data_IF_513427618177
#
_entry.id   IF_513427618177
#
_cell.length_a   1.000
_cell.length_b   1.000
_cell.length_c   1.000
_cell.angle_alpha   90.00
_cell.angle_beta   90.00
_cell.angle_gamma   90.00
#
_symmetry.space_group_name_H-M   'P 1'
#
loop_
_entity.id
_entity.type
_entity.pdbx_description
1 polymer ?
#
# COMPACT_ATOMS: atom_id res chain seq x y z
N UNK A 1 17.70 28.83 7.22
CA UNK A 1 17.70 29.15 5.59
C UNK A 1 17.12 27.86 4.63
N UNK A 2 16.28 28.38 3.85
CA UNK A 2 15.31 27.42 2.99
C UNK A 2 15.82 26.30 2.29
N UNK A 3 15.36 25.29 2.59
CA UNK A 3 15.68 23.80 1.70
C UNK A 3 14.98 23.98 0.90
N UNK A 4 15.83 24.18 -0.58
CA UNK A 4 15.73 23.92 -1.94
C UNK A 4 15.58 22.40 -2.55
N UNK A 5 14.06 22.25 -3.16
CA UNK A 5 13.60 20.78 -2.97
C UNK A 5 14.02 20.60 -4.76
N UNK A 6 14.71 19.70 -4.69
CA UNK A 6 15.92 18.66 -6.21
C UNK A 6 14.42 17.78 -6.15
N UNK A 7 13.71 17.90 -6.70
CA UNK A 7 13.04 17.09 -7.34
C UNK A 7 14.19 16.07 -8.24
N UNK A 8 14.29 14.77 -7.76
CA UNK A 8 15.43 13.97 -8.83
C UNK A 8 14.29 13.01 -9.82
N UNK A 9 13.95 13.71 -10.99
CA UNK A 9 13.55 13.15 -11.89
C UNK A 9 14.82 12.37 -12.83
N UNK A 10 14.32 11.14 -12.98
CA UNK A 10 15.03 10.22 -13.99
C UNK A 10 14.56 10.17 -15.03
N UNK A 11 15.18 9.89 -16.20
CA UNK A 11 14.41 9.75 -17.53
C UNK A 11 14.85 8.52 -17.75
N UNK A 12 13.75 7.29 -18.12
CA UNK A 12 13.96 6.14 -18.35
C UNK A 12 13.92 5.95 -19.95
N UNK A 13 14.71 5.16 -20.57
CA UNK A 13 14.57 5.19 -21.83
C UNK A 13 13.18 3.71 -22.42
N UNK A 14 12.72 4.30 -22.94
CA UNK A 14 11.20 2.77 -23.16
C UNK A 14 11.56 2.04 -23.99
N UNK A 15 11.04 0.83 -24.02
CA UNK A 15 10.86 -0.58 -24.70
C UNK A 15 10.83 -0.50 -25.91
N UNK A 16 9.74 0.34 -26.35
CA UNK A 16 8.67 0.72 -27.42
C UNK A 16 8.50 1.91 -27.64
N UNK A 17 8.65 2.42 -29.33
CA UNK A 17 9.20 3.77 -29.45
C UNK A 17 8.12 4.76 -29.16
N UNK A 18 8.26 5.70 -28.49
CA UNK A 18 7.56 7.01 -28.37
C UNK A 18 6.67 7.30 -27.33
N UNK A 19 6.74 6.73 -26.47
CA UNK A 19 5.93 6.99 -24.95
C UNK A 19 7.31 7.59 -23.78
N UNK A 20 7.64 8.73 -23.50
CA UNK A 20 8.59 9.32 -22.26
C UNK A 20 7.47 8.74 -21.23
N UNK A 21 8.10 8.28 -20.57
CA UNK A 21 7.53 7.79 -18.74
C UNK A 21 8.46 8.94 -18.21
N UNK A 22 7.46 9.75 -17.53
CA UNK A 22 8.51 10.61 -16.33
C UNK A 22 7.94 9.68 -15.04
N UNK A 23 9.37 9.54 -14.98
CA UNK A 23 9.97 8.39 -13.56
C UNK A 23 9.80 9.27 -11.74
N UNK A 24 8.57 9.48 -11.54
CA UNK A 24 8.99 10.11 -10.04
C UNK A 24 9.63 9.03 -9.40
N UNK A 25 10.52 9.64 -8.69
CA UNK A 25 11.84 9.17 -7.96
C UNK A 25 11.21 8.07 -7.08
N UNK A 26 9.90 7.22 -6.56
CA UNK A 26 9.83 6.56 -5.79
C UNK A 26 9.08 5.55 -6.59
N UNK A 27 8.93 4.91 -7.34
CA UNK A 27 8.71 3.33 -7.69
C UNK A 27 9.00 2.80 -8.86
N UNK A 28 9.35 1.60 -9.64
CA UNK A 28 9.94 1.93 -10.95
C UNK A 28 8.76 1.13 -11.41
N UNK A 29 8.71 0.66 -13.06
CA UNK A 29 7.73 0.79 -14.07
C UNK A 29 6.98 0.09 -13.79
N UNK A 30 5.96 -0.93 -12.17
CA UNK A 30 5.30 -1.40 -12.54
C UNK A 30 3.89 -0.35 -11.97
N UNK A 31 2.58 -1.03 -12.38
CA UNK A 31 1.43 -0.88 -11.93
C UNK A 31 1.27 -0.30 -10.52
N UNK A 32 1.33 0.75 -10.37
CA UNK A 32 1.01 0.89 -8.31
C UNK A 32 2.40 1.62 -8.29
N UNK A 33 3.46 1.79 -8.67
CA UNK A 33 4.66 3.01 -8.33
C UNK A 33 4.12 3.95 -8.33
N UNK A 34 4.34 4.70 -7.30
CA UNK A 34 3.61 6.12 -7.20
C UNK A 34 2.86 6.52 -6.36
N UNK A 35 1.56 5.21 -6.16
CA UNK A 35 0.51 5.32 -5.86
C UNK A 35 0.41 6.36 -4.20
N UNK A 36 0.08 7.31 -3.84
CA UNK A 36 0.08 8.13 -2.87
C UNK A 36 0.15 7.73 -1.93
N UNK A 37 0.66 7.62 -0.98
CA UNK A 37 0.53 6.89 0.83
C UNK A 37 -0.28 7.14 1.41
N UNK A 38 -1.26 6.10 1.80
CA UNK A 38 -2.82 5.92 2.81
C UNK A 38 -2.62 6.18 4.02
N UNK A 39 -1.14 6.36 4.54
CA UNK A 39 -0.74 6.52 5.89
C UNK A 39 0.53 5.72 5.85
N UNK A 40 1.19 5.62 7.08
CA UNK A 40 2.20 5.16 7.67
C UNK A 40 2.11 3.40 7.73
N UNK A 41 2.84 3.02 6.71
CA UNK A 41 2.53 1.78 6.46
C UNK A 41 3.91 0.58 7.31
N UNK A 42 3.40 -0.44 7.87
CA UNK A 42 4.44 -1.18 8.75
C UNK A 42 4.50 -2.37 7.88
N UNK A 43 5.54 -3.27 7.76
CA UNK A 43 5.68 -4.56 7.23
C UNK A 43 5.26 -5.70 8.67
N UNK A 44 4.64 -6.53 8.73
CA UNK A 44 3.96 -7.43 9.49
C UNK A 44 4.06 -8.78 9.62
N UNK A 45 4.79 -9.42 10.00
CA UNK A 45 4.69 -11.12 10.00
C UNK A 45 3.54 -11.37 10.77
N UNK A 46 2.69 -12.44 9.72
CA UNK A 46 1.19 -13.00 10.87
C UNK A 46 1.70 -14.31 10.58
N UNK A 47 1.29 -15.04 11.53
CA UNK A 47 1.44 -16.55 11.51
C UNK A 47 -0.02 -17.23 11.88
N UNK A 48 -0.73 -17.72 10.86
CA UNK A 48 -2.02 -18.50 10.90
C UNK A 48 -2.43 -19.81 10.42
N UNK A 49 -3.13 -20.46 10.70
CA UNK A 49 -3.13 -21.58 10.05
C UNK A 49 -3.55 -21.87 8.66
N UNK A 50 -2.97 -22.94 8.30
CA UNK A 50 -3.03 -23.00 6.17
C UNK A 50 -4.41 -22.45 5.92
N UNK A 51 -5.32 -23.39 6.60
CA UNK A 51 -7.08 -22.78 6.43
C UNK A 51 -7.33 -21.44 6.35
N UNK A 52 -6.54 -20.99 7.26
CA UNK A 52 -7.04 -19.61 7.20
C UNK A 52 -6.09 -18.49 6.17
N UNK A 53 -4.95 -19.01 5.61
CA UNK A 53 -4.18 -18.40 4.88
C UNK A 53 -5.19 -18.99 3.37
N UNK A 54 -6.28 -19.48 2.90
CA UNK A 54 -6.58 -20.24 1.81
C UNK A 54 -7.62 -19.41 1.71
N UNK A 55 -8.62 -19.03 2.56
CA UNK A 55 -10.18 -18.42 2.74
C UNK A 55 -9.25 -16.50 2.61
N UNK A 56 -8.04 -15.97 3.25
CA UNK A 56 -7.40 -15.09 3.07
C UNK A 56 -7.25 -14.66 1.72
N UNK A 57 -6.74 -15.71 0.77
CA UNK A 57 -6.23 -15.68 -0.31
C UNK A 57 -7.57 -16.04 -1.18
N UNK A 58 -8.77 -16.60 -1.15
CA UNK A 58 -9.98 -16.48 -2.13
C UNK A 58 -10.83 -15.11 -1.58
N UNK A 59 -10.94 -14.60 -0.60
CA UNK A 59 -11.33 -13.32 -0.28
C UNK A 59 -10.96 -12.58 -1.31
N UNK A 60 -9.50 -12.42 -1.43
CA UNK A 60 -8.62 -11.34 -2.04
C UNK A 60 -8.87 -11.69 -3.85
N UNK A 61 -9.27 -12.56 -4.17
CA UNK A 61 -9.51 -13.08 -5.72
C UNK A 61 -10.67 -12.52 -6.11
N UNK A 62 -11.73 -13.54 -4.86
CA UNK A 62 -12.75 -12.99 -4.93
C UNK A 62 -13.50 -11.57 -5.27
N UNK A 63 -12.73 -10.32 -4.30
CA UNK A 63 -12.66 -9.33 -4.08
C UNK A 63 -12.11 -8.24 -5.55
N UNK A 64 -11.12 -8.88 -5.82
CA UNK A 64 -10.27 -8.16 -6.87
C UNK A 64 -9.13 -7.03 -6.03
N UNK A 65 -9.06 -7.74 -4.40
CA UNK A 65 -8.25 -7.00 -3.53
C UNK A 65 -7.24 -6.94 -2.87
N UNK A 66 -6.25 -6.39 -2.65
CA UNK A 66 -4.78 -7.01 -1.90
C UNK A 66 -4.31 -7.65 -0.56
N UNK A 67 -4.31 -8.36 -0.25
CA UNK A 67 -3.99 -8.45 0.97
C UNK A 67 -3.76 -7.48 1.74
N UNK A 68 -3.12 -7.26 1.69
CA UNK A 68 -2.97 -5.39 2.74
C UNK A 68 -4.14 -4.67 2.67
N UNK A 69 -4.94 -5.07 1.70
CA UNK A 69 -6.61 -4.03 1.74
C UNK A 69 -7.32 -4.72 2.15
N UNK A 70 -7.30 -6.07 2.25
CA UNK A 70 -8.68 -7.07 3.03
C UNK A 70 -8.33 -6.96 4.54
N UNK A 71 -6.64 -6.87 5.13
CA UNK A 71 -6.46 -6.65 6.50
C UNK A 71 -6.34 -5.45 7.27
N UNK A 72 -6.22 -4.50 6.54
CA UNK A 72 -6.71 -3.31 6.86
C UNK A 72 -8.09 -3.07 6.74
N UNK A 73 -9.09 -3.52 6.23
CA UNK A 73 -10.21 -3.29 6.40
C UNK A 73 -10.74 -4.30 7.46
N UNK A 74 -10.43 -5.13 8.07
CA UNK A 74 -10.61 -6.27 9.18
C UNK A 74 -10.23 -5.25 10.21
N UNK A 75 -8.71 -5.64 10.25
CA UNK A 75 -8.52 -4.75 11.45
C UNK A 75 -8.57 -3.06 12.01
N UNK A 76 -8.58 -2.42 11.40
CA UNK A 76 -9.11 -1.15 11.28
C UNK A 76 -10.32 -0.58 12.17
N UNK A 77 -11.40 -1.55 11.83
CA UNK A 77 -12.76 -0.90 12.76
C UNK A 77 -12.47 -1.90 13.52
N UNK A 78 -11.91 -3.26 14.15
CA UNK A 78 -11.80 -4.10 15.38
C UNK A 78 -11.41 -3.11 16.16
N UNK A 79 -10.28 -2.72 15.88
CA UNK A 79 -8.98 -1.72 16.42
C UNK A 79 -9.72 -0.07 16.98
N UNK A 80 -10.66 0.49 16.25
CA UNK A 80 -10.83 1.94 16.45
C UNK A 80 -12.41 1.76 16.96
N UNK A 81 -12.84 0.75 17.37
CA UNK A 81 -14.10 0.49 18.14
C UNK A 81 -13.80 0.64 19.40
N UNK A 82 -12.90 0.01 19.80
CA UNK A 82 -12.18 0.00 21.36
C UNK A 82 -11.73 1.34 21.92
N UNK A 83 -11.13 2.21 20.82
CA UNK A 83 -10.79 3.45 21.45
C UNK A 83 -11.50 4.58 21.52
N UNK A 84 -12.86 4.40 21.25
CA UNK A 84 -13.92 5.37 21.43
C UNK A 84 -14.85 5.09 23.30
N UNK A 85 -14.02 3.84 23.58
CA UNK A 85 -14.59 3.99 24.86
C UNK A 85 -13.52 4.65 26.05
N UNK A 86 -12.62 4.77 25.58
CA UNK A 86 -11.63 5.20 27.15
C UNK A 86 -11.19 6.54 26.77
N UNK A 87 -11.81 7.48 25.97
CA UNK A 87 -11.36 8.85 25.93
C UNK A 87 -12.34 10.05 26.56
N UNK A 88 -12.94 8.95 27.97
CA UNK A 88 -13.90 10.29 28.79
C UNK A 88 -13.79 9.24 30.20
N UNK A 89 -12.88 9.25 30.76
CA UNK A 89 -13.04 9.22 32.07
C UNK A 89 -10.90 9.55 32.85
#
# INVERSE_FOLDING_TARGET
>A
MKKEQHSNMKLGIPADEGQLELMFARGGPRRGAGRKSTGDTRKLSLTMSMEAWEELERRCDAAGSSRSELLRSLLEPALLADTNGKAGE
#
